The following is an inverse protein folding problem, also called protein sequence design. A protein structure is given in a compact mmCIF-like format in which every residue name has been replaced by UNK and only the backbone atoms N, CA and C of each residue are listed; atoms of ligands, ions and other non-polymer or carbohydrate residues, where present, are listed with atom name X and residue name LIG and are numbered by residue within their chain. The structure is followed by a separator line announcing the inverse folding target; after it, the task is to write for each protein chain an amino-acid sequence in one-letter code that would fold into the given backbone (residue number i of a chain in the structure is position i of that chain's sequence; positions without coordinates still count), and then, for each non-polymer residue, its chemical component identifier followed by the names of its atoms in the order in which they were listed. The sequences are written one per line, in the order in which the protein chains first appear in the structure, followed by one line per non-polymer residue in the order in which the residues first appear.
data_IF_666734390242
#
_entry.id   IF_666734390242
#
_cell.length_a   1.000
_cell.length_b   1.000
_cell.length_c   1.000
_cell.angle_alpha   90.00
_cell.angle_beta   90.00
_cell.angle_gamma   90.00
#
_symmetry.space_group_name_H-M   'P 1'
#
loop_
_entity.id
_entity.type
_entity.pdbx_description
1 polymer ?
#
# COMPACT_ATOMS: atom_id res chain seq x y z
N UNK A 1 11.68 1.37 -4.49
CA UNK A 1 10.91 1.54 -5.46
C UNK A 1 10.25 3.22 -5.99
N UNK A 2 9.73 3.52 -6.63
CA UNK A 2 8.93 4.61 -6.99
C UNK A 2 7.78 4.23 -7.15
N UNK A 3 6.90 4.95 -6.52
CA UNK A 3 5.04 4.72 -6.86
C UNK A 3 5.13 6.17 -7.26
N UNK A 4 3.66 5.97 -8.08
CA UNK A 4 2.87 7.32 -8.74
C UNK A 4 1.49 6.75 -8.88
N UNK A 5 0.62 7.57 -7.59
CA UNK A 5 -1.01 7.37 -7.71
C UNK A 5 -1.02 8.70 -8.19
N UNK A 6 -2.33 8.53 -9.42
CA UNK A 6 -3.46 9.47 -9.97
C UNK A 6 -5.00 8.92 -9.48
N UNK A 7 -5.54 9.88 -8.67
CA UNK A 7 -6.75 9.86 -8.49
C UNK A 7 -7.67 10.39 -8.99
N UNK A 8 -8.17 9.45 -10.37
CA UNK A 8 -9.68 9.82 -11.29
C UNK A 8 -10.49 10.27 -10.50
N UNK A 9 -11.03 9.74 -9.84
CA UNK A 9 -12.63 10.21 -8.83
C UNK A 9 -11.88 11.25 -6.96
N UNK A 10 -13.03 11.70 -6.62
CA UNK A 10 -13.08 11.68 -5.07
C UNK A 10 -12.16 13.17 -5.11
N UNK A 11 -11.54 13.45 -5.88
CA UNK A 11 -10.62 14.74 -6.19
C UNK A 11 -10.89 16.10 -5.32
N UNK A 12 -10.38 16.92 -4.85
CA UNK A 12 -10.71 17.63 -3.73
C UNK A 12 -10.18 18.96 -4.02
N UNK A 13 -8.88 19.07 -4.53
CA UNK A 13 -7.99 19.71 -4.64
C UNK A 13 -7.61 20.69 -6.13
N UNK A 14 -7.39 19.14 -6.77
CA UNK A 14 -6.19 19.61 -7.95
C UNK A 14 -7.47 19.68 -9.25
N UNK A 15 -7.98 20.35 -9.92
CA UNK A 15 -8.74 20.16 -11.18
C UNK A 15 -8.89 19.23 -11.80
N UNK A 16 -9.33 18.65 -12.25
CA UNK A 16 -11.10 18.97 -12.03
C UNK A 16 -11.35 17.91 -10.55
N UNK A 17 -12.04 18.89 -9.83
CA UNK A 17 -12.40 19.02 -8.94
C UNK A 17 -13.75 17.84 -9.01
N UNK A 18 -14.07 16.65 -8.28
CA UNK A 18 -14.64 15.32 -8.15
C UNK A 18 -13.75 14.54 -9.36
N UNK A 19 -14.75 14.26 -10.16
CA UNK A 19 -14.25 13.26 -11.39
C UNK A 19 -13.48 13.71 -12.57
N UNK A 20 -12.77 13.27 -13.28
CA UNK A 20 -11.85 13.95 -14.42
C UNK A 20 -12.94 13.20 -15.46
N UNK A 21 -13.22 14.10 -16.85
CA UNK A 21 -14.00 14.10 -17.77
C UNK A 21 -13.29 12.32 -18.35
N UNK A 22 -14.54 11.76 -18.91
CA UNK A 22 -13.54 10.65 -19.49
C UNK A 22 -13.29 9.71 -18.78
N UNK A 23 -12.93 9.53 -17.54
CA UNK A 23 -12.13 8.75 -16.36
C UNK A 23 -13.70 7.82 -15.29
N UNK A 24 -14.95 8.61 -15.58
CA UNK A 24 -15.68 7.91 -14.67
C UNK A 24 -15.84 6.88 -14.37
N UNK A 25 -15.69 5.95 -15.32
CA UNK A 25 -14.95 4.62 -14.08
C UNK A 25 -14.50 4.34 -13.66
N UNK A 26 -13.37 4.69 -13.86
CA UNK A 26 -11.49 4.62 -13.07
C UNK A 26 -11.87 5.20 -11.41
N UNK A 27 -11.06 4.37 -10.71
CA UNK A 27 -10.54 5.47 -9.45
C UNK A 27 -9.68 5.89 -9.39
N UNK A 28 -8.58 4.88 -9.56
CA UNK A 28 -7.44 5.29 -9.73
C UNK A 28 -6.70 5.00 -10.42
N UNK A 29 -5.26 5.94 -10.64
CA UNK A 29 -4.26 4.86 -11.78
C UNK A 29 -2.97 5.08 -10.81
N UNK A 30 -2.05 3.86 -10.92
CA UNK A 30 -0.77 4.42 -10.35
C UNK A 30 0.14 2.65 -11.30
N UNK A 31 1.44 3.49 -11.07
CA UNK A 31 2.35 2.60 -11.34
C UNK A 31 3.58 2.60 -10.54
N UNK A 32 4.23 1.76 -9.76
CA UNK A 32 5.19 1.01 -9.40
C UNK A 32 6.18 0.85 -10.26
N UNK A 33 7.18 1.18 -9.95
CA UNK A 33 8.28 0.45 -10.61
C UNK A 33 9.76 0.87 -9.98
N UNK A 34 10.76 -0.14 -9.85
CA UNK A 34 11.90 -0.80 -9.17
C UNK A 34 12.56 0.34 -9.95
N UNK A 35 13.31 1.22 -9.38
CA UNK A 35 14.86 2.05 -9.26
C UNK A 35 16.26 1.60 -9.25
N UNK A 36 16.12 0.62 -8.33
CA UNK A 36 17.13 0.31 -7.52
C UNK A 36 16.89 -1.17 -6.61
N UNK A 37 17.88 -2.34 -6.69
CA UNK A 37 19.07 -1.82 -7.41
C UNK A 37 19.02 -2.39 -8.70
N UNK A 38 20.53 -2.18 -9.39
CA UNK A 38 20.08 -2.51 -10.90
C UNK A 38 19.50 -3.81 -11.65
N UNK A 39 19.58 -4.94 -10.75
CA UNK A 39 18.84 -5.79 -11.22
C UNK A 39 17.09 -5.92 -10.92
N UNK A 40 16.83 -5.52 -10.48
CA UNK A 40 15.34 -4.79 -10.44
C UNK A 40 14.88 -3.88 -11.52
N UNK A 41 15.82 -2.80 -12.02
CA UNK A 41 15.85 -1.83 -12.50
C UNK A 41 14.88 -2.02 -13.53
N UNK A 42 13.66 -1.09 -13.74
CA UNK A 42 12.77 -1.15 -14.48
C UNK A 42 11.55 -2.26 -14.29
N UNK A 43 11.80 -3.16 -13.29
CA UNK A 43 10.51 -4.37 -13.06
C UNK A 43 9.37 -3.20 -12.58
N UNK A 44 8.46 -3.21 -12.76
CA UNK A 44 6.98 -2.52 -12.66
C UNK A 44 6.22 -2.58 -13.32
N UNK A 45 4.89 -2.33 -12.13
CA UNK A 45 3.10 -2.40 -13.25
C UNK A 45 2.87 -0.85 -13.24
N UNK A 46 2.00 -0.71 -14.43
CA UNK A 46 1.09 0.40 -14.43
C UNK A 46 -0.14 -0.86 -14.39
N UNK A 47 -1.30 -0.25 -13.16
CA UNK A 47 -2.29 -0.81 -13.33
C UNK A 47 -3.43 0.49 -13.12
N UNK A 48 -5.17 0.07 -13.39
CA UNK A 48 -5.74 1.30 -13.94
C UNK A 48 -6.78 0.29 -12.56
N UNK A 49 -7.30 0.91 -12.01
CA UNK A 49 -8.39 0.59 -10.74
C UNK A 49 -9.43 1.14 -10.92
N UNK A 50 -10.52 0.21 -11.53
CA UNK A 50 -11.88 0.53 -11.72
C UNK A 50 -12.58 1.32 -10.08
N UNK A 51 -13.76 1.62 -10.17
CA UNK A 51 -14.51 2.04 -9.59
C UNK A 51 -15.44 1.53 -8.66
N UNK A 52 -16.42 0.30 -9.49
CA UNK A 52 -16.87 -1.00 -8.99
C UNK A 52 -15.89 -2.20 -10.04
N UNK A 53 -15.25 -2.64 -8.42
CA UNK A 53 -14.14 -3.65 -8.83
C UNK A 53 -14.64 -5.01 -8.56
N UNK A 54 -16.17 -5.27 -8.39
CA UNK A 54 -17.25 -6.42 -8.19
C UNK A 54 -17.55 -6.11 -9.49
N UNK A 55 -17.20 -5.71 -10.73
CA UNK A 55 -18.07 -5.52 -11.77
C UNK A 55 -15.98 -5.85 -13.05
N UNK A 56 -15.73 -5.15 -12.21
CA UNK A 56 -14.28 -4.60 -13.33
C UNK A 56 -13.32 -4.71 -12.97
N UNK A 57 -12.44 -6.25 -12.79
CA UNK A 57 -10.96 -6.10 -12.23
C UNK A 57 -9.87 -5.18 -12.55
N UNK A 58 -9.09 -5.24 -12.29
CA UNK A 58 -8.01 -4.03 -12.62
C UNK A 58 -7.26 -5.06 -13.62
N UNK A 59 -6.75 -3.81 -14.25
CA UNK A 59 -6.44 -3.64 -15.53
C UNK A 59 -4.83 -2.77 -15.40
N UNK A 60 -4.39 -3.31 -16.59
CA UNK A 60 -2.56 -3.12 -16.49
C UNK A 60 -1.97 -3.89 -17.68
N UNK A 61 -0.41 -3.27 -17.10
CA UNK A 61 0.68 -3.87 -17.75
C UNK A 61 1.85 -3.98 -16.94
N UNK A 62 2.64 -5.28 -16.61
CA UNK A 62 4.00 -5.60 -15.84
C UNK A 62 5.21 -5.70 -17.60
N UNK A 63 6.13 -4.81 -16.85
CA UNK A 63 7.36 -4.90 -17.84
C UNK A 63 8.33 -5.61 -17.01
N UNK A 64 8.64 -6.54 -17.05
CA UNK A 64 9.75 -7.59 -17.08
C UNK A 64 11.26 -6.86 -18.07
N UNK A 65 11.97 -6.10 -17.03
CA UNK A 65 13.33 -5.70 -18.02
C UNK A 65 14.20 -6.30 -18.03
N UNK A 66 14.13 -7.81 -17.16
CA UNK A 66 14.97 -9.13 -18.04
C UNK A 66 14.83 -9.38 -19.38
N UNK A 67 13.67 -9.90 -19.37
CA UNK A 67 13.27 -10.12 -21.31
C UNK A 67 12.92 -9.10 -22.13
N UNK A 68 13.09 -7.96 -21.29
CA UNK A 68 12.42 -6.57 -22.17
C UNK A 68 10.96 -6.79 -22.80
N UNK A 69 10.05 -7.39 -21.87
CA UNK A 69 8.81 -7.53 -22.66
C UNK A 69 7.73 -6.95 -21.72
N UNK A 70 6.61 -6.54 -21.89
CA UNK A 70 5.49 -5.65 -21.78
C UNK A 70 4.40 -6.88 -21.37
N UNK A 71 4.10 -7.58 -20.36
CA UNK A 71 2.91 -8.45 -20.28
C UNK A 71 1.48 -7.34 -19.45
N UNK A 72 0.24 -8.59 -20.09
CA UNK A 72 -0.80 -7.59 -19.66
C UNK A 72 -1.18 -8.47 -17.80
N UNK A 73 -1.47 -7.38 -17.27
CA UNK A 73 -1.68 -7.68 -15.63
C UNK A 73 -3.17 -8.84 -15.62
N UNK A 74 -2.82 -10.04 -15.06
CA UNK A 74 -4.18 -10.53 -15.06
C UNK A 74 -5.03 -10.22 -13.82
N UNK A 75 -6.76 -10.68 -13.96
CA UNK A 75 -7.00 -10.40 -12.93
C UNK A 75 -7.00 -10.53 -11.03
N UNK A 76 -5.89 -11.00 -11.19
CA UNK A 76 -5.52 -11.68 -10.06
C UNK A 76 -4.00 -11.57 -9.66
N UNK A 77 -3.32 -10.42 -10.86
CA UNK A 77 -2.00 -10.18 -10.70
C UNK A 77 -2.11 -9.45 -9.06
N UNK A 78 -2.85 -8.73 -8.45
CA UNK A 78 -2.94 -8.60 -6.78
C UNK A 78 -2.36 -9.68 -5.56
N UNK A 79 -2.30 -10.67 -6.22
CA UNK A 79 -1.68 -11.63 -5.86
C UNK A 79 -0.26 -12.00 -5.52
N UNK A 80 0.20 -11.73 -6.98
CA UNK A 80 2.07 -11.77 -7.34
C UNK A 80 2.33 -11.26 -6.44
N UNK A 81 4.10 -11.83 -6.22
CA UNK A 81 5.02 -11.11 -5.16
C UNK A 81 5.33 -9.82 -5.68
N UNK A 82 5.91 -8.87 -4.71
CA UNK A 82 6.43 -7.87 -5.13
C UNK A 82 8.23 -7.80 -5.40
N UNK A 83 8.78 -8.25 -5.97
CA UNK A 83 9.87 -8.28 -6.12
C UNK A 83 11.08 -9.11 -5.19
N UNK A 84 10.61 -10.34 -4.39
CA UNK A 84 11.15 -11.29 -3.64
C UNK A 84 10.98 -10.19 -2.02
N UNK A 85 9.67 -9.33 -1.50
CA UNK A 85 9.42 -9.15 -0.35
C UNK A 85 8.82 -10.07 -0.30
N UNK A 86 8.29 -9.38 1.18
CA UNK A 86 6.86 -10.27 1.85
C UNK A 86 5.64 -10.03 1.17
N UNK A 87 5.55 -8.47 0.55
CA UNK A 87 4.69 -8.04 0.16
C UNK A 87 3.67 -8.87 -1.33
N UNK A 88 2.68 -9.11 -1.64
CA UNK A 88 1.92 -9.16 -2.66
C UNK A 88 1.68 -7.41 -2.87
N UNK A 89 1.36 -7.42 -4.49
CA UNK A 89 0.50 -5.92 -4.92
C UNK A 89 -0.90 -5.73 -3.93
N UNK A 90 -1.46 -6.98 -3.39
CA UNK A 90 -2.91 -6.46 -2.90
C UNK A 90 -2.60 -6.18 -1.41
N UNK A 91 -1.36 -6.62 -0.86
CA UNK A 91 -1.47 -6.24 0.65
C UNK A 91 -0.96 -4.76 0.78
N UNK A 92 -0.29 -3.77 0.80
CA UNK A 92 -0.56 -2.48 1.12
C UNK A 92 -1.50 -2.10 1.43
N UNK A 93 -1.51 -1.35 2.45
CA UNK A 93 -2.49 -0.65 3.40
C UNK A 93 -3.57 -1.58 3.82
N UNK A 94 -2.84 -2.92 4.02
CA UNK A 94 -3.86 -3.98 4.70
C UNK A 94 -4.54 -4.66 3.66
N UNK A 95 -5.40 -3.87 2.97
CA UNK A 95 -6.28 -5.14 1.82
C UNK A 95 -6.38 -3.80 0.62
N UNK A 96 -5.26 -4.04 -0.56
CA UNK A 96 -5.66 -3.28 -1.77
C UNK A 96 -6.17 -3.78 -2.74
N UNK A 97 -6.90 -5.08 -2.38
CA UNK A 97 -7.39 -6.63 -3.37
C UNK A 97 -8.90 -5.92 -3.26
N UNK A 98 -9.57 -5.99 -4.79
CA UNK A 98 -11.03 -5.59 -5.25
C UNK A 98 -11.65 -6.18 -3.82
N UNK A 99 -12.09 -5.39 -2.83
CA UNK A 99 -13.40 -5.75 -1.80
C UNK A 99 -14.13 -6.79 -2.09
N UNK A 100 -14.83 -6.36 -3.07
CA UNK A 100 -16.31 -7.43 -4.21
C UNK A 100 -15.70 -9.18 -3.66
N UNK A 101 -14.48 -9.34 -3.78
CA UNK A 101 -13.67 -10.83 -3.80
C UNK A 101 -13.96 -11.09 -2.58
N UNK A 102 -13.96 -10.55 -1.13
CA UNK A 102 -14.18 -10.86 0.27
C UNK A 102 -15.40 -10.58 0.87
N UNK A 103 -15.46 -11.85 1.86
CA UNK A 103 -16.60 -11.82 2.82
C UNK A 103 -15.82 -10.70 4.16
N UNK A 104 -16.64 -10.06 4.62
CA UNK A 104 -16.03 -9.36 5.88
C UNK A 104 -17.38 -9.66 7.29
N UNK A 105 -16.30 -10.30 8.32
CA UNK A 105 -17.20 -9.64 9.47
C UNK A 105 -16.80 -9.52 10.68
N UNK A 106 -17.61 -8.33 11.45
CA UNK A 106 -17.03 -7.94 12.46
C UNK A 106 -16.62 -8.96 14.08
N UNK A 107 -15.93 -8.99 14.16
CA UNK A 107 -15.73 -9.79 15.43
C UNK A 107 -15.79 -9.22 17.01
N UNK A 108 -14.92 -8.35 16.90
CA UNK A 108 -14.88 -7.56 18.07
C UNK A 108 -14.91 -5.96 17.89
N UNK A 109 -14.73 -5.21 19.46
CA UNK A 109 -14.68 -4.19 19.54
C UNK A 109 -13.01 -4.12 20.93
N UNK A 110 -11.91 -3.53 20.80
CA UNK A 110 -10.92 -3.64 21.58
C UNK A 110 -10.33 -2.84 22.12
N UNK A 111 -9.28 -2.70 23.13
CA UNK A 111 -8.75 -1.97 23.14
C UNK A 111 -6.95 -2.21 23.21
N UNK A 112 -6.41 -2.18 22.17
CA UNK A 112 -5.01 -2.44 21.54
C UNK A 112 -4.03 -1.55 21.43
N UNK A 113 -2.84 -1.97 21.87
CA UNK A 113 -1.50 -1.06 21.40
C UNK A 113 -1.67 -1.03 20.32
N UNK A 114 -1.17 0.19 19.05
CA UNK A 114 -0.94 0.15 17.69
C UNK A 114 -0.23 1.88 17.75
N UNK A 115 0.21 1.54 16.53
CA UNK A 115 1.31 3.00 16.24
C UNK A 115 0.23 4.53 16.10
N UNK A 116 1.32 5.03 16.94
CA UNK A 116 0.24 6.53 17.16
C UNK A 116 -0.10 7.13 15.89
N UNK A 117 -0.85 7.74 16.02
CA UNK A 117 -1.53 8.23 14.30
C UNK A 117 -0.82 9.91 14.14
N UNK A 118 -0.15 10.01 15.20
CA UNK A 118 0.61 11.43 15.56
C UNK A 118 2.26 11.02 16.49
N UNK A 119 2.86 10.48 16.39
CA UNK A 119 3.54 10.03 17.00
C UNK A 119 4.81 11.21 16.96
N UNK A 120 5.05 11.41 18.53
CA UNK A 120 6.14 12.28 19.02
C UNK A 120 7.92 11.89 18.74
N UNK A 121 7.89 10.42 18.10
CA UNK A 121 8.84 9.86 17.67
C UNK A 121 8.74 9.65 16.45
N UNK A 122 9.07 10.51 15.16
CA UNK A 122 9.50 9.75 13.81
C UNK A 122 10.43 9.66 13.37
N UNK A 123 10.53 8.31 12.56
CA UNK A 123 12.09 7.65 12.30
C UNK A 123 12.33 8.86 11.19
N UNK A 124 13.61 9.42 10.86
CA UNK A 124 14.01 10.03 10.15
C UNK A 124 14.57 9.33 9.14
N UNK A 125 13.96 9.75 7.77
CA UNK A 125 13.51 9.07 6.33
C UNK A 125 14.73 9.96 5.64
N UNK A 126 15.78 9.72 4.93
CA UNK A 126 16.33 10.79 3.92
C UNK A 126 17.01 9.45 2.98
N UNK A 127 17.04 10.62 1.36
CA UNK A 127 17.58 9.63 -0.02
C UNK A 127 16.79 8.57 -0.04
N UNK A 128 17.46 7.57 -0.64
CA UNK A 128 16.44 6.30 -0.88
C UNK A 128 16.93 4.96 0.05
N UNK A 129 16.79 5.56 1.19
CA UNK A 129 17.45 4.53 2.59
C UNK A 129 16.94 4.90 3.43
N UNK A 130 16.68 3.92 4.59
CA UNK A 130 16.16 4.29 6.21
C UNK A 130 17.53 4.98 6.57
N UNK A 131 17.46 6.28 7.44
CA UNK A 131 19.06 6.91 8.26
C UNK A 131 19.07 5.49 8.81
N UNK A 132 20.49 5.19 9.10
CA UNK A 132 20.98 4.25 10.33
C UNK A 132 20.32 4.61 11.32
N UNK A 133 20.06 5.64 11.98
CA UNK A 133 19.55 5.97 12.71
C UNK A 133 18.57 6.11 13.74
N UNK A 134 17.32 5.12 12.73
CA UNK A 134 16.12 4.79 13.06
C UNK A 134 16.54 3.74 14.28
N UNK A 135 15.92 3.82 15.67
CA UNK A 135 16.05 2.57 16.52
C UNK A 135 14.93 1.33 16.06
N UNK A 136 15.90 -0.01 16.15
CA UNK A 136 14.44 -0.63 15.86
C UNK A 136 14.37 -1.72 16.96
N UNK A 137 13.44 -2.34 17.12
CA UNK A 137 13.26 -3.45 18.37
C UNK A 137 13.20 -4.55 17.93
N UNK A 138 13.93 -5.85 18.18
CA UNK A 138 13.57 -7.59 18.01
C UNK A 138 14.66 -7.48 16.56
N UNK A 139 15.84 -6.71 16.91
CA UNK A 139 17.11 -6.63 15.58
C UNK A 139 16.01 -5.42 14.48
N UNK A 140 15.90 -5.58 13.47
CA UNK A 140 15.46 -4.79 12.24
C UNK A 140 13.82 -4.89 12.01
N UNK A 141 13.29 -5.75 13.12
CA UNK A 141 11.71 -5.78 12.28
C UNK A 141 11.15 -4.64 13.02
N UNK A 142 11.23 -3.95 14.31
CA UNK A 142 10.02 -3.46 14.52
C UNK A 142 10.68 -1.85 14.88
N UNK A 143 10.11 -0.66 13.91
CA UNK A 143 10.94 0.77 13.93
C UNK A 143 10.41 1.22 15.42
N UNK A 144 11.09 2.24 16.24
CA UNK A 144 10.61 2.45 17.58
C UNK A 144 10.05 4.23 17.00
N UNK A 145 8.66 3.30 16.58
CA UNK A 145 7.27 4.73 16.27
C UNK A 145 6.92 4.98 17.61
N UNK A 146 6.01 5.81 17.63
CA UNK A 146 5.26 6.12 19.04
C UNK A 146 4.20 5.17 18.97
N UNK A 147 3.95 4.47 20.25
CA UNK A 147 3.10 3.69 20.46
C UNK A 147 1.76 3.83 21.39
N UNK A 148 0.29 3.93 20.95
CA UNK A 148 -0.75 4.09 21.96
C UNK A 148 -1.75 2.91 21.75
N UNK A 149 -2.30 2.69 23.19
CA UNK A 149 -3.78 1.98 23.37
C UNK A 149 -5.21 2.83 22.56
N UNK A 150 -5.33 2.29 21.60
CA UNK A 150 -6.59 2.85 21.36
C UNK A 150 -7.24 1.61 20.67
N UNK A 151 -8.89 2.14 21.22
CA UNK A 151 -10.39 1.27 20.39
C UNK A 151 -9.95 0.48 18.70
N UNK A 152 -9.63 -0.83 18.88
CA UNK A 152 -9.45 -1.17 17.62
C UNK A 152 -11.06 -2.39 17.22
N UNK A 153 -11.71 -2.01 16.29
CA UNK A 153 -12.94 -3.00 15.66
C UNK A 153 -12.20 -3.97 15.03
N UNK A 154 -12.27 -5.49 15.42
CA UNK A 154 -11.27 -6.27 14.88
C UNK A 154 -12.51 -7.17 13.75
N UNK A 155 -11.93 -6.86 12.53
CA UNK A 155 -12.86 -7.85 11.18
C UNK A 155 -11.80 -8.93 10.27
N UNK A 156 -12.83 -10.08 10.95
CA UNK A 156 -12.44 -11.27 9.89
C UNK A 156 -12.48 -10.97 8.43
N UNK A 157 -11.62 -10.97 7.28
CA UNK A 157 -11.44 -11.07 6.14
C UNK A 157 -11.65 -12.24 5.80
N UNK A 158 -12.12 -13.48 4.39
CA UNK A 158 -12.63 -14.33 3.75
C UNK A 158 -12.33 -14.27 2.45
N UNK A 159 -11.59 -14.84 1.64
CA UNK A 159 -11.20 -14.40 0.32
C UNK A 159 -13.01 -15.12 0.01
N UNK A 160 -13.61 -15.01 -1.45
CA UNK A 160 -14.55 -15.50 -1.92
C UNK A 160 -14.10 -16.86 -2.95
N UNK A 161 -12.97 -16.44 -3.16
CA UNK A 161 -12.22 -17.53 -4.18
C UNK A 161 -11.30 -18.75 -3.52
N UNK A 162 -11.73 -19.87 -3.76
CA UNK A 162 -11.04 -20.57 -2.87
C UNK A 162 -9.46 -21.24 -3.34
N UNK A 163 -8.91 -20.26 -4.59
CA UNK A 163 -8.25 -20.35 -5.13
C UNK A 163 -6.48 -19.57 -4.40
N UNK A 164 -7.48 -18.69 -3.52
CA UNK A 164 -6.93 -17.48 -3.19
C UNK A 164 -5.13 -18.00 -1.93
N UNK A 165 -4.41 -17.43 -2.07
CA UNK A 165 -3.16 -17.51 -1.23
C UNK A 165 -3.48 -17.29 0.02
N UNK A 166 -3.91 -16.29 0.49
CA UNK A 166 -4.28 -16.45 1.92
C UNK A 166 -5.89 -17.37 2.27
N UNK A 167 -5.76 -17.88 3.70
CA UNK A 167 -7.00 -18.47 4.00
C UNK A 167 -8.16 -17.48 4.44
N UNK A 168 -7.47 -16.23 5.54
CA UNK A 168 -8.20 -15.44 5.78
C UNK A 168 -6.98 -14.12 6.05
N UNK A 169 -8.01 -12.79 6.44
CA UNK A 169 -6.56 -11.70 7.18
C UNK A 169 -7.92 -11.65 8.25
N UNK A 170 -7.09 -10.77 9.42
CA UNK A 170 -8.15 -10.30 10.52
C UNK A 170 -6.94 -8.84 10.48
N UNK A 171 -8.56 -8.10 10.40
CA UNK A 171 -7.96 -6.83 10.41
C UNK A 171 -7.84 -5.52 11.20
N UNK A 172 -7.28 -5.09 12.06
CA UNK A 172 -7.72 -4.03 13.10
C UNK A 172 -7.92 -2.85 12.69
N UNK A 173 -9.02 -2.39 12.29
CA UNK A 173 -9.94 -1.00 12.18
C UNK A 173 -9.60 -0.02 13.32
N UNK A 174 -9.02 0.75 13.43
CA UNK A 174 -9.10 2.04 14.19
C UNK A 174 -10.65 2.18 15.02
N UNK A 175 -10.61 3.16 15.65
CA UNK A 175 -12.11 3.98 16.14
C UNK A 175 -10.92 5.27 17.28
N UNK A 176 -11.52 6.36 16.80
CA UNK A 176 -11.93 6.94 15.43
C UNK A 176 -11.39 6.23 14.08
N UNK A 177 -11.50 6.00 12.99
CA UNK A 177 -10.86 5.63 11.49
C UNK A 177 -10.60 6.66 11.58
N UNK A 178 -9.10 6.71 11.64
CA UNK A 178 -7.94 7.66 11.02
C UNK A 178 -7.14 7.73 9.24
N UNK A 179 -7.70 8.07 8.65
CA UNK A 179 -7.33 8.23 7.15
C UNK A 179 -6.06 8.90 7.05
N UNK A 180 -4.80 8.95 6.17
CA UNK A 180 -3.65 9.67 5.98
C UNK A 180 -4.57 10.22 4.47
N UNK A 181 -3.70 11.11 4.09
CA UNK A 181 -4.00 11.78 2.62
C UNK A 181 -3.45 11.20 1.28
N UNK A 182 -2.66 9.26 2.06
CA UNK A 182 -1.96 8.80 0.84
C UNK A 182 -2.79 7.67 0.90
N UNK A 183 -3.33 7.12 2.09
CA UNK A 183 -4.05 5.71 1.88
C UNK A 183 -4.99 5.31 2.94
N UNK A 184 -5.50 4.30 2.75
CA UNK A 184 -6.66 3.82 3.43
C UNK A 184 -5.95 2.81 4.53
N UNK A 185 -5.29 3.43 5.94
CA UNK A 185 -4.67 2.85 6.59
C UNK A 185 -5.32 1.58 8.06
N UNK A 186 -4.98 0.57 7.30
CA UNK A 186 -5.05 -0.01 8.69
C UNK A 186 -4.10 -0.29 9.58
N UNK A 187 -4.56 -0.30 11.09
CA UNK A 187 -3.51 -0.42 11.95
C UNK A 187 -2.56 -1.49 11.53
N UNK A 188 -3.23 -2.79 11.45
CA UNK A 188 -2.07 -3.63 11.49
C UNK A 188 -3.56 -5.23 10.94
N UNK A 189 -2.53 -5.92 10.60
CA UNK A 189 -3.30 -7.00 9.49
C UNK A 189 -2.86 -8.59 9.93
N UNK A 190 -3.28 -9.08 10.75
CA UNK A 190 -2.95 -11.04 10.41
C UNK A 190 -3.23 -11.43 9.48
N UNK A 191 -2.62 -12.24 8.68
CA UNK A 191 -2.41 -12.89 7.54
C UNK A 191 -2.19 -14.16 7.56
N UNK A 192 -3.39 -14.87 7.05
CA UNK A 192 -3.24 -16.48 7.23
C UNK A 192 -3.16 -17.43 6.26
N UNK A 193 -2.03 -18.33 6.32
CA UNK A 193 -1.95 -19.18 5.15
C UNK A 193 -3.46 -20.06 4.77
N UNK A 194 -2.80 -21.04 3.65
CA UNK A 194 -4.33 -21.91 3.09
C UNK A 194 -4.21 -22.90 3.72
N UNK A 195 -3.20 -22.98 5.32
CA UNK A 195 -3.57 -24.30 5.89
C UNK A 195 -4.62 -23.81 7.44
N UNK A 196 -4.47 -22.29 7.59
CA UNK A 196 -4.73 -21.41 7.83
C UNK A 196 -4.36 -20.75 9.40
N UNK A 197 -2.99 -21.15 9.39
CA UNK A 197 -1.59 -21.04 10.14
C UNK A 197 -1.00 -19.42 10.04
N UNK A 198 -0.95 -18.66 11.10
CA UNK A 198 -0.55 -17.70 10.80
C UNK A 198 0.46 -17.30 10.21
N UNK A 199 0.47 -16.60 8.96
CA UNK A 199 1.86 -16.48 8.06
C UNK A 199 2.52 -15.30 8.44
N UNK A 200 1.97 -14.01 8.11
CA UNK A 200 2.18 -12.53 7.93
C UNK A 200 1.79 -12.02 8.85
N UNK A 201 2.50 -11.06 9.19
CA UNK A 201 1.84 -9.90 10.11
C UNK A 201 2.20 -8.34 9.40
N UNK A 202 1.03 -7.35 8.95
CA UNK A 202 1.43 -6.19 8.12
C UNK A 202 0.94 -4.86 9.49
N UNK A 203 1.77 -4.23 9.24
CA UNK A 203 2.09 -2.91 10.05
C UNK A 203 2.23 -1.61 9.46
N UNK A 204 1.37 -0.34 10.12
CA UNK A 204 1.67 0.55 9.60
C UNK A 204 2.66 1.70 10.07
N UNK A 205 3.18 2.23 9.65
CA UNK A 205 3.99 3.04 10.03
C UNK A 205 3.64 4.59 10.18
N UNK A 206 2.47 4.41 11.10
CA UNK A 206 1.90 5.78 11.38
C UNK A 206 2.73 7.44 11.79
N UNK A 207 1.98 8.40 11.80
CA UNK A 207 2.48 9.71 12.56
C UNK A 207 2.80 10.50 11.71
N UNK A 208 3.13 10.10 10.23
CA UNK A 208 3.86 11.35 9.24
C UNK A 208 3.49 12.33 9.20
N UNK A 209 4.06 13.61 8.85
CA UNK A 209 3.89 14.85 8.28
C UNK A 209 4.24 14.89 7.45
N UNK A 210 3.36 16.02 6.63
CA UNK A 210 4.12 16.50 4.96
C UNK A 210 3.47 18.01 4.72
N UNK A 211 4.23 18.77 4.96
CA UNK A 211 3.91 20.13 4.62
C UNK A 211 4.20 20.56 3.26
N UNK A 212 2.78 20.82 2.54
CA UNK A 212 2.70 21.05 1.37
C UNK A 212 2.71 22.56 0.71
N UNK A 213 3.88 22.54 -0.05
CA UNK A 213 4.33 23.79 -0.62
C UNK A 213 3.56 25.47 -0.60
N UNK A 214 1.80 25.25 -0.35
CA UNK A 214 0.61 26.02 -0.37
C UNK A 214 0.68 26.19 1.19
N UNK A 215 1.56 25.75 2.45
CA UNK A 215 0.81 25.81 3.71
C UNK A 215 0.28 25.26 4.10
N UNK A 216 -0.17 24.13 3.37
CA UNK A 216 -1.18 23.27 4.05
C UNK A 216 -0.07 22.13 4.75
N UNK A 217 -0.66 21.66 5.86
CA UNK A 217 -0.24 20.19 6.46
C UNK A 217 -0.80 18.97 6.41
N UNK A 218 -0.33 18.28 6.06
CA UNK A 218 -1.12 16.89 5.75
C UNK A 218 -0.43 15.74 6.48
N UNK A 219 -1.47 14.78 7.41
CA UNK A 219 -1.41 13.46 7.83
C UNK A 219 -0.83 12.59 6.94
N UNK A 220 0.56 11.83 7.19
CA UNK A 220 1.14 11.17 5.84
C UNK A 220 1.33 9.54 6.83
N UNK A 221 0.91 8.52 6.25
CA UNK A 221 2.12 7.25 6.64
C UNK A 221 3.38 7.37 6.54
N UNK A 222 4.42 7.48 6.99
CA UNK A 222 5.91 6.99 7.21
C UNK A 222 6.43 5.54 6.09
N UNK A 223 5.41 4.67 6.06
CA UNK A 223 5.83 3.86 5.36
C UNK A 223 5.25 2.36 6.22
N UNK A 224 5.31 1.05 5.53
CA UNK A 224 4.84 -0.19 6.44
C UNK A 224 5.16 -1.15 6.16
N UNK A 225 5.38 -2.00 6.76
CA UNK A 225 5.86 -3.07 7.55
C UNK A 225 4.85 -4.89 7.21
N UNK A 226 5.74 -5.63 6.55
CA UNK A 226 5.27 -6.97 6.72
C UNK A 226 6.44 -8.05 6.86
N UNK A 227 6.06 -8.67 8.10
CA UNK A 227 6.74 -9.56 8.93
C UNK A 227 6.16 -10.90 8.15
N UNK A 228 7.15 -11.81 7.76
CA UNK A 228 6.63 -13.39 7.77
C UNK A 228 7.22 -13.63 9.17
N UNK A 229 6.28 -14.12 9.57
CA UNK A 229 6.16 -15.05 11.10
C UNK A 229 6.81 -16.54 10.81
N UNK A 230 6.45 -17.27 9.67
CA UNK A 230 7.32 -18.43 9.71
C UNK A 230 8.48 -18.26 8.83
N UNK A 231 9.10 -17.74 8.43
CA UNK A 231 10.44 -17.79 8.15
C UNK A 231 11.30 -17.04 8.58
N UNK A 232 10.66 -15.58 9.40
CA UNK A 232 11.33 -14.53 9.91
C UNK A 232 11.46 -13.36 9.12
N UNK A 233 11.78 -13.50 7.80
CA UNK A 233 11.96 -12.86 6.83
C UNK A 233 10.97 -11.12 7.24
N UNK A 234 11.29 -10.00 7.01
CA UNK A 234 10.89 -9.09 6.84
C UNK A 234 10.96 -7.81 6.22
N UNK A 235 10.01 -7.07 5.16
CA UNK A 235 10.27 -6.27 4.07
C UNK A 235 9.67 -4.91 5.04
N UNK A 236 10.49 -3.40 4.89
CA UNK A 236 9.72 -2.29 5.23
C UNK A 236 10.01 -1.85 3.80
N UNK A 237 8.82 -0.91 3.95
CA UNK A 237 8.51 -0.18 2.88
C UNK A 237 8.20 1.48 3.13
N UNK A 238 9.40 1.90 3.53
CA UNK A 238 9.22 3.18 4.32
C UNK A 238 8.98 4.45 3.13
N UNK A 239 8.21 5.61 3.58
CA UNK A 239 7.99 6.79 2.43
C UNK A 239 9.11 7.66 2.65
N UNK A 240 10.34 7.34 1.30
CA UNK A 240 10.97 8.34 1.66
C UNK A 240 11.30 9.56 1.10
N UNK A 241 10.38 9.96 -0.10
CA UNK A 241 9.96 10.62 -0.57
C UNK A 241 8.31 10.85 -0.98
N UNK A 242 7.63 11.56 -0.33
CA UNK A 242 6.50 11.58 -0.57
C UNK A 242 6.49 12.85 -1.16
N UNK A 243 4.63 13.02 -2.72
CA UNK A 243 4.23 13.83 -3.02
C UNK A 243 2.87 14.07 -3.02
N UNK A 244 2.16 14.86 -2.25
CA UNK A 244 0.83 14.96 -2.52
C UNK A 244 0.47 16.03 -2.99
N UNK A 245 -0.73 16.37 -3.91
CA UNK A 245 -1.31 17.01 -4.95
C UNK A 245 -0.21 17.59 -5.62
N UNK A 246 0.39 17.01 -6.34
CA UNK A 246 1.86 17.55 -7.29
C UNK A 246 1.13 18.61 -8.59
N UNK A 247 -0.34 18.12 -8.98
CA UNK A 247 -0.35 18.45 -10.06
C UNK A 247 -0.41 17.62 -11.28
N UNK A 248 -0.13 16.26 -10.71
CA UNK A 248 0.26 15.18 -12.03
C UNK A 248 -1.18 15.29 -13.00
N UNK A 249 -0.40 15.00 -14.51
CA UNK A 249 -1.76 14.87 -15.55
C UNK A 249 -1.90 13.60 -15.43
N UNK A 250 -3.15 13.52 -16.05
CA UNK A 250 -3.56 12.12 -16.41
C UNK A 250 -3.28 11.18 -17.44
N UNK A 251 -2.18 11.38 -18.36
CA UNK A 251 -1.28 10.96 -19.31
C UNK A 251 -0.04 10.66 -18.80
N UNK A 252 0.39 11.21 -17.67
CA UNK A 252 1.51 10.64 -16.68
C UNK A 252 1.58 9.14 -16.57
N UNK A 253 0.53 8.57 -16.02
CA UNK A 253 0.40 7.66 -15.60
C UNK A 253 -0.07 6.31 -17.34
N UNK A 254 1.14 5.92 -17.83
CA UNK A 254 0.56 5.21 -19.21
C UNK A 254 1.75 4.05 -19.03
N UNK A 255 1.15 2.96 -19.66
CA UNK A 255 2.46 1.94 -20.27
C UNK A 255 3.76 2.59 -20.97
N UNK A 256 3.71 4.15 -21.32
CA UNK A 256 4.66 4.56 -21.77
C UNK A 256 5.54 5.07 -20.89
N UNK A 257 5.07 5.57 -19.72
CA UNK A 257 5.33 6.20 -18.72
C UNK A 257 6.10 5.21 -18.41
N UNK A 258 5.76 3.92 -17.60
CA UNK A 258 6.80 2.70 -17.33
C UNK A 258 7.18 2.31 -18.03
N UNK A 259 7.89 2.49 -19.21
CA UNK A 259 8.49 1.92 -19.98
C UNK A 259 9.79 2.71 -20.05
N UNK A 260 9.62 4.32 -20.19
CA UNK A 260 10.85 5.47 -19.71
C UNK A 260 11.00 5.21 -17.97
N UNK A 261 10.08 5.13 -17.23
CA UNK A 261 11.05 4.76 -16.11
C UNK A 261 11.41 3.58 -15.69
N UNK A 262 11.34 2.46 -16.94
CA UNK A 262 12.16 0.98 -16.63
C UNK A 262 13.43 0.70 -17.54
N UNK A 263 13.44 1.95 -18.04
CA UNK A 263 14.89 1.66 -18.88
C UNK A 263 16.02 2.95 -18.60
#
# INVERSE_FOLDING_TARGET
MRIFTFMATGRLRIPPLGTVPGLKNVHSRFTDVFIYPLELKGLGQFTIKYKDDAVNYDAGFAYLPAFKRTIRVSATTYQDNVGGSDFTYGDPEGLREPYGTWNFKLIAKKLMLIAEPVAERQPVLKDLFVDPQVEFKEGEKYPLLGWTINPVYIVEATPKDKGHVYSKKIIYVEDPYFSSALTEEMATVDIYDRTGTLWKCFYNWRGGIFHHKDGNVYTTTNGYTIHDLQTGHTTHFPNLCVGLNTGMQEDFLSLKRLLILGR
#
